data_IF_711072138981
#
_entry.id   IF_711072138981
#
_cell.length_a   1.000
_cell.length_b   1.000
_cell.length_c   1.000
_cell.angle_alpha   90.00
_cell.angle_beta   90.00
_cell.angle_gamma   90.00
#
_symmetry.space_group_name_H-M   'P 1'
#
loop_
_entity.id
_entity.type
_entity.pdbx_description
1 polymer ?
#
# COMPACT_ATOMS: atom_id res chain seq x y z
N UNK A 1 25.60 -6.52 37.39
CA UNK A 1 25.01 -5.75 36.15
C UNK A 1 25.28 -4.11 36.66
N UNK A 2 25.57 -3.33 36.25
CA UNK A 2 25.93 -1.80 36.43
C UNK A 2 24.35 -1.30 36.44
N UNK A 3 24.01 -0.38 37.16
CA UNK A 3 22.57 0.14 37.42
C UNK A 3 22.09 1.25 36.12
N UNK A 4 23.48 1.58 36.13
CA UNK A 4 23.15 2.82 34.48
C UNK A 4 23.39 1.97 33.13
N UNK A 5 23.69 0.52 33.35
CA UNK A 5 23.63 -0.29 32.31
C UNK A 5 22.23 -0.43 31.84
N UNK A 6 21.54 -1.18 33.25
CA UNK A 6 20.09 -1.46 33.13
C UNK A 6 19.16 -0.47 32.80
N UNK A 7 19.71 0.79 33.53
CA UNK A 7 18.40 2.50 32.90
C UNK A 7 18.82 2.47 31.29
N UNK A 8 19.13 2.52 30.95
CA UNK A 8 19.81 2.56 29.70
C UNK A 8 19.00 1.45 28.77
N UNK A 9 19.08 0.05 29.13
CA UNK A 9 18.39 -0.38 28.43
C UNK A 9 16.70 -0.37 28.26
N UNK A 10 16.40 -0.24 29.69
CA UNK A 10 14.88 0.15 30.34
C UNK A 10 14.82 1.39 29.13
N UNK A 11 15.84 2.51 28.71
CA UNK A 11 14.73 3.41 27.71
C UNK A 11 15.11 3.05 26.57
N UNK A 12 16.10 2.02 26.15
CA UNK A 12 15.67 1.63 24.67
C UNK A 12 14.56 0.87 24.69
N UNK A 13 14.26 0.05 25.24
CA UNK A 13 13.19 -0.91 25.16
C UNK A 13 11.99 -0.01 25.23
N UNK A 14 11.77 0.72 26.27
CA UNK A 14 10.38 2.04 26.28
C UNK A 14 10.34 2.98 24.82
N UNK A 15 11.49 3.45 24.23
CA UNK A 15 11.55 4.17 22.79
C UNK A 15 11.20 2.61 21.72
N UNK A 16 11.67 1.50 21.68
CA UNK A 16 10.88 0.93 20.77
C UNK A 16 9.40 0.02 20.75
N UNK A 17 9.25 0.13 22.34
CA UNK A 17 7.40 -0.29 22.42
C UNK A 17 6.92 1.10 21.67
N UNK A 18 7.62 2.42 22.23
CA UNK A 18 6.79 3.51 21.75
C UNK A 18 6.57 3.36 20.17
N UNK A 19 7.60 3.22 19.00
CA UNK A 19 7.68 3.42 17.90
C UNK A 19 7.22 2.15 17.45
N UNK A 20 6.67 1.15 17.93
CA UNK A 20 6.12 -0.38 17.59
C UNK A 20 4.25 -0.26 17.79
N UNK A 21 4.51 0.67 18.85
CA UNK A 21 2.72 1.05 19.79
C UNK A 21 2.09 2.15 18.61
N UNK A 22 3.57 3.17 18.23
CA UNK A 22 2.74 4.01 17.61
C UNK A 22 2.13 3.62 15.95
N UNK A 23 3.27 2.34 15.25
CA UNK A 23 3.26 2.18 13.88
C UNK A 23 1.59 1.32 13.59
N UNK A 24 1.49 0.63 14.56
CA UNK A 24 0.29 -0.25 15.31
C UNK A 24 -1.04 0.43 15.37
N UNK A 25 -1.15 1.25 16.17
CA UNK A 25 -2.24 2.23 16.34
C UNK A 25 -2.65 2.87 15.22
N UNK A 26 -1.79 3.83 14.63
CA UNK A 26 -1.74 4.76 13.59
C UNK A 26 -2.07 3.98 11.68
N UNK A 27 -1.50 2.56 11.62
CA UNK A 27 -1.67 2.17 10.18
C UNK A 27 -1.80 0.56 10.69
N UNK A 28 -1.62 -0.72 11.25
CA UNK A 28 -2.04 -1.49 11.67
C UNK A 28 -3.42 -1.99 12.06
N UNK A 29 -3.80 -1.45 12.72
CA UNK A 29 -4.71 -1.22 13.58
C UNK A 29 -6.50 -0.62 12.50
N UNK A 30 -6.11 0.03 11.80
CA UNK A 30 -7.03 0.40 10.30
C UNK A 30 -7.10 -0.37 9.31
N UNK A 31 -6.05 -1.01 9.47
CA UNK A 31 -5.91 -2.22 8.34
C UNK A 31 -6.41 -3.56 8.63
N UNK A 32 -5.69 -3.65 10.01
CA UNK A 32 -7.08 -5.07 10.81
C UNK A 32 -8.27 -4.78 10.33
N UNK A 33 -8.90 -3.73 10.49
CA UNK A 33 -10.14 -3.39 10.30
C UNK A 33 -10.94 -3.71 9.11
N UNK A 34 -9.93 -2.97 7.94
CA UNK A 34 -10.31 -3.29 6.40
C UNK A 34 -10.36 -4.76 6.12
N UNK A 35 -9.36 -5.33 6.80
CA UNK A 35 -9.33 -7.00 6.85
C UNK A 35 -10.66 -7.95 6.97
N UNK A 36 -11.10 -7.19 8.07
CA UNK A 36 -11.88 -7.81 8.72
C UNK A 36 -13.40 -7.61 8.42
N UNK A 37 -13.42 -6.54 7.87
CA UNK A 37 -15.00 -5.79 7.36
C UNK A 37 -15.15 -6.14 6.37
N UNK A 38 -14.36 -7.05 5.66
CA UNK A 38 -15.24 -7.81 3.92
C UNK A 38 -14.67 -8.88 4.13
N UNK A 39 -15.30 -9.97 3.28
CA UNK A 39 -15.21 -11.43 3.74
C UNK A 39 -14.48 -11.68 2.35
N UNK A 40 -14.35 -10.87 1.63
CA UNK A 40 -13.25 -11.36 0.32
C UNK A 40 -12.24 -10.70 0.27
N UNK A 41 -11.73 -9.95 1.40
CA UNK A 41 -10.18 -9.82 1.96
C UNK A 41 -9.78 -10.88 2.08
N UNK A 42 -10.07 -11.66 2.83
CA UNK A 42 -9.75 -13.36 3.29
C UNK A 42 -8.92 -13.95 2.01
N UNK A 43 -7.59 -14.50 3.09
CA UNK A 43 -6.35 -14.95 1.80
C UNK A 43 -5.23 -13.83 1.12
N UNK A 44 -5.70 -12.47 1.61
CA UNK A 44 -4.35 -11.43 1.65
C UNK A 44 -3.78 -11.06 3.04
N UNK A 45 -2.72 -11.10 3.20
CA UNK A 45 -1.89 -10.45 3.80
C UNK A 45 -1.29 -9.73 3.73
N UNK A 46 -1.34 -8.29 4.54
CA UNK A 46 -0.28 -7.49 3.99
C UNK A 46 0.07 -6.68 5.24
N UNK A 47 1.52 -6.02 5.40
CA UNK A 47 1.98 -5.48 6.78
C UNK A 47 2.08 -3.99 6.44
N UNK A 48 1.92 -3.39 7.05
CA UNK A 48 1.42 -1.41 6.78
C UNK A 48 3.07 -1.04 8.20
N UNK A 49 3.65 -0.24 7.78
CA UNK A 49 4.49 0.79 9.33
C UNK A 49 5.18 2.01 7.78
N UNK A 50 5.44 2.80 8.76
CA UNK A 50 6.26 3.70 8.29
C UNK A 50 7.74 3.28 8.08
N UNK A 51 8.17 4.27 7.04
CA UNK A 51 9.09 4.27 6.15
C UNK A 51 10.30 3.79 7.49
N UNK A 52 11.24 2.74 7.68
CA UNK A 52 11.75 2.74 8.86
C UNK A 52 11.47 2.08 10.07
N UNK A 53 10.03 2.21 10.03
CA UNK A 53 9.36 2.67 11.17
C UNK A 53 9.34 3.92 11.89
N UNK A 54 9.74 4.26 11.69
CA UNK A 54 10.23 6.47 12.29
C UNK A 54 9.78 7.64 11.61
N UNK A 55 9.85 7.23 10.16
CA UNK A 55 9.33 8.24 9.27
C UNK A 55 8.06 8.49 8.81
N UNK A 56 7.21 9.51 9.24
CA UNK A 56 5.59 9.26 9.46
C UNK A 56 5.18 9.88 7.88
N UNK A 57 6.22 10.42 7.45
CA UNK A 57 5.50 10.95 6.07
C UNK A 57 5.66 10.16 4.79
N UNK A 58 6.05 8.80 4.77
CA UNK A 58 6.51 8.00 4.34
C UNK A 58 5.52 6.35 4.71
N UNK A 59 4.53 5.73 4.15
CA UNK A 59 3.78 4.60 4.24
C UNK A 59 4.59 3.47 3.23
N UNK A 60 4.67 2.76 3.83
CA UNK A 60 5.01 0.97 3.22
C UNK A 60 3.76 0.33 3.63
N UNK A 61 3.48 -0.21 2.24
CA UNK A 61 2.14 -1.02 2.20
C UNK A 61 2.69 -2.20 1.09
N UNK A 62 3.32 -3.54 2.56
CA UNK A 62 3.53 -4.67 2.36
C UNK A 62 3.09 -6.02 1.69
N UNK A 63 2.56 -6.59 0.48
CA UNK A 63 2.00 -7.38 0.69
C UNK A 63 2.65 -8.87 0.20
N UNK A 64 2.46 -9.36 2.11
CA UNK A 64 3.02 -10.45 2.59
C UNK A 64 2.73 -12.19 1.55
N UNK A 65 1.03 -12.02 1.14
CA UNK A 65 1.08 -12.84 0.69
C UNK A 65 -0.91 -13.03 0.39
N UNK A 66 -1.12 -13.62 -1.17
CA UNK A 66 -1.96 -13.69 -1.84
C UNK A 66 -2.84 -14.77 -1.83
N UNK A 67 -3.74 -15.80 -1.47
CA UNK A 67 -4.06 -16.56 -1.75
C UNK A 67 -3.91 -16.82 -3.66
N UNK A 68 -3.83 -18.53 -3.91
CA UNK A 68 -4.11 -18.54 -5.25
C UNK A 68 -5.91 -18.43 -5.97
N UNK A 69 -6.81 -18.28 -4.48
CA UNK A 69 -8.18 -17.73 -4.61
C UNK A 69 -8.44 -16.33 -5.13
N UNK A 70 -7.52 -15.45 -4.59
CA UNK A 70 -7.96 -14.03 -4.98
C UNK A 70 -7.55 -13.97 -5.95
N UNK A 71 -8.14 -12.47 -6.62
CA UNK A 71 -8.05 -12.19 -8.09
C UNK A 71 -6.97 -10.82 -7.58
N UNK A 72 -6.40 -9.73 -8.51
CA UNK A 72 -5.58 -8.38 -8.81
C UNK A 72 -6.57 -7.89 -8.38
N UNK A 73 -7.90 -7.62 -8.71
CA UNK A 73 -8.85 -6.86 -8.05
C UNK A 73 -8.66 -6.94 -6.72
N UNK A 74 -9.02 -8.09 -5.71
CA UNK A 74 -9.72 -8.10 -4.49
C UNK A 74 -7.94 -7.71 -4.20
N UNK A 75 -6.53 -7.40 -4.12
CA UNK A 75 -5.84 -6.83 -3.74
C UNK A 75 -5.98 -5.89 -3.59
N UNK A 76 -6.09 -5.09 -4.77
CA UNK A 76 -6.33 -3.41 -5.12
C UNK A 76 -7.79 -3.01 -4.48
N UNK A 77 -8.21 -3.88 -4.16
CA UNK A 77 -9.67 -3.65 -3.23
C UNK A 77 -8.95 -3.54 -1.35
N UNK A 78 -8.28 -4.07 -1.00
CA UNK A 78 -8.15 -3.88 0.18
C UNK A 78 -7.04 -2.34 0.21
N UNK A 79 -6.39 -2.35 -0.99
CA UNK A 79 -5.33 -0.86 -0.87
C UNK A 79 -6.14 -0.38 -0.82
N UNK A 80 -7.82 0.36 -1.71
CA UNK A 80 -7.98 1.17 -1.74
C UNK A 80 -9.16 1.31 -0.44
N UNK A 81 -9.29 0.06 -0.01
CA UNK A 81 -10.75 0.56 1.07
C UNK A 81 -9.63 0.85 2.46
N UNK A 82 -8.09 0.90 2.27
CA UNK A 82 -7.09 1.12 3.37
C UNK A 82 -7.30 2.61 3.27
N UNK A 83 -6.83 3.33 1.73
CA UNK A 83 -6.74 4.41 1.40
C UNK A 83 -7.81 4.96 2.01
N UNK A 84 -9.22 4.56 1.93
CA UNK A 84 -10.53 5.43 2.79
C UNK A 84 -10.53 5.52 3.87
N UNK A 85 -9.32 5.02 4.66
CA UNK A 85 -9.51 4.38 6.30
C UNK A 85 -8.26 5.74 6.75
N UNK A 86 -7.41 5.93 5.70
CA UNK A 86 -6.53 6.86 5.83
C UNK A 86 -6.43 8.04 4.93
N UNK A 87 -7.81 8.15 4.25
CA UNK A 87 -7.71 9.60 3.47
C UNK A 87 -7.76 10.87 4.82
N UNK A 88 -7.99 11.07 5.78
CA UNK A 88 -7.38 12.19 6.62
C UNK A 88 -5.98 12.24 6.43
N UNK A 89 -5.29 10.96 6.66
CA UNK A 89 -3.42 11.64 6.81
C UNK A 89 -2.71 11.88 5.29
N UNK A 90 -2.07 12.72 6.00
CA UNK A 90 -0.87 13.06 4.89
C UNK A 90 -0.06 12.28 4.78
N UNK A 91 0.92 11.86 3.79
CA UNK A 91 1.82 11.11 3.41
C UNK A 91 2.80 12.14 2.36
N UNK A 92 3.82 12.12 2.03
CA UNK A 92 4.36 12.38 0.57
C UNK A 92 4.49 10.98 -0.01
N UNK A 93 4.82 10.13 0.31
CA UNK A 93 4.67 8.28 -0.41
C UNK A 93 4.06 7.47 -0.20
N UNK A 94 4.01 6.83 -0.86
CA UNK A 94 3.22 5.36 -0.53
C UNK A 94 3.66 4.71 -1.16
N UNK A 95 4.78 3.41 -0.28
CA UNK A 95 5.31 2.54 -1.01
C UNK A 95 4.88 1.41 -1.44
N UNK A 96 4.61 1.18 -1.93
CA UNK A 96 4.12 -0.54 -3.13
C UNK A 96 5.31 -1.34 -2.56
N UNK A 97 4.97 -2.47 -1.67
CA UNK A 97 5.88 -3.53 -1.10
C UNK A 97 5.44 -4.98 -1.76
N UNK A 98 6.18 -5.90 -1.93
CA UNK A 98 5.82 -7.06 -1.75
C UNK A 98 6.98 -7.95 -0.89
N UNK A 99 6.66 -8.69 -0.10
CA UNK A 99 7.69 -9.67 0.64
C UNK A 99 8.66 -8.95 1.53
N UNK A 100 8.15 -7.52 1.54
CA UNK A 100 9.72 -6.81 2.23
C UNK A 100 10.63 -5.78 1.42
N UNK A 101 10.12 -5.94 -0.17
CA UNK A 101 11.14 -5.62 -1.30
C UNK A 101 9.99 -4.85 -1.61
N UNK A 102 10.61 -3.20 -1.74
CA UNK A 102 10.21 -1.76 -2.55
C UNK A 102 10.10 -2.36 -3.88
N UNK A 103 9.07 -2.04 -4.46
CA UNK A 103 8.72 -2.00 -6.17
C UNK A 103 8.28 -0.85 -6.96
N UNK A 104 7.68 -0.46 -6.34
CA UNK A 104 6.78 1.23 -6.69
C UNK A 104 6.63 2.00 -5.67
N UNK A 105 6.52 3.04 -6.34
CA UNK A 105 5.40 4.20 -4.98
C UNK A 105 4.68 4.95 -5.90
N UNK A 106 3.74 5.66 -5.15
CA UNK A 106 2.59 6.67 -5.31
C UNK A 106 2.71 8.21 -4.31
N UNK A 107 2.41 9.23 -5.35
CA UNK A 107 2.48 10.26 -4.13
C UNK A 107 1.43 10.00 -2.90
N UNK A 108 1.54 10.70 -1.99
CA UNK A 108 0.35 10.16 -0.87
C UNK A 108 -0.62 11.27 -1.64
N UNK A 109 -0.51 12.41 -2.31
CA UNK A 109 -1.62 12.89 -2.45
C UNK A 109 -3.00 12.25 -3.36
N UNK A 110 -2.26 10.99 -4.15
CA UNK A 110 -2.96 10.65 -4.74
C UNK A 110 -3.34 9.28 -4.13
N UNK A 111 -2.46 8.69 -2.90
CA UNK A 111 -3.36 7.77 -2.14
C UNK A 111 -4.41 8.01 -1.34
N UNK A 112 -4.57 9.85 -1.24
CA UNK A 112 -5.33 10.24 -0.18
C UNK A 112 -6.53 10.58 -1.18
N UNK A 113 -6.17 10.89 -2.85
CA UNK A 113 -7.34 11.44 -3.67
C UNK A 113 -8.54 9.97 -3.84
N UNK A 114 -7.50 8.57 -4.37
CA UNK A 114 -8.43 7.25 -4.26
C UNK A 114 -9.28 7.04 -2.78
N UNK A 115 -8.60 6.96 -1.91
CA UNK A 115 -9.08 7.39 -0.37
C UNK A 115 -10.94 8.22 -0.36
N UNK A 116 -10.42 9.34 -0.92
CA UNK A 116 -11.53 10.23 -1.11
C UNK A 116 -12.56 9.81 -1.97
N UNK A 117 -12.35 9.02 -2.86
CA UNK A 117 -13.15 8.60 -4.57
C UNK A 117 -13.91 7.52 -3.68
N UNK A 118 -13.42 6.71 -2.52
CA UNK A 118 -14.25 5.47 -2.47
C UNK A 118 -15.45 5.37 -2.44
N UNK A 119 -16.47 4.34 -2.82
CA UNK A 119 -17.60 4.29 -2.50
C UNK A 119 -18.89 5.44 -2.99
N UNK A 120 -17.49 6.69 -4.46
CA UNK A 120 -18.30 7.54 -5.51
C UNK A 120 -18.17 7.21 -6.34
N UNK A 121 -16.74 6.93 -6.77
CA UNK A 121 -16.26 6.75 -8.16
C UNK A 121 -16.15 5.32 -8.65
N UNK A 122 -16.32 4.85 -10.05
CA UNK A 122 -16.59 4.09 -10.59
C UNK A 122 -15.21 3.41 -10.59
N UNK A 123 -15.39 1.91 -9.91
CA UNK A 123 -13.85 1.15 -9.30
C UNK A 123 -13.19 0.56 -10.45
N UNK A 124 -13.86 0.58 -11.96
CA UNK A 124 -13.08 0.46 -13.19
C UNK A 124 -12.07 1.48 -13.89
N UNK A 125 -12.64 2.31 -13.24
CA UNK A 125 -12.11 3.84 -13.45
C UNK A 125 -10.53 3.83 -12.33
N UNK A 126 -11.39 3.94 -11.66
CA UNK A 126 -9.85 3.79 -10.64
C UNK A 126 -8.60 2.88 -10.77
N UNK A 127 -9.01 1.79 -11.11
CA UNK A 127 -8.57 0.45 -11.60
C UNK A 127 -7.26 0.89 -12.58
N UNK A 128 -8.27 1.40 -13.72
CA UNK A 128 -7.68 1.34 -15.28
C UNK A 128 -6.68 2.45 -15.31
N UNK A 129 -6.90 3.15 -14.29
CA UNK A 129 -6.15 4.74 -14.49
C UNK A 129 -5.19 4.92 -13.31
N UNK A 130 -4.90 3.58 -12.35
CA UNK A 130 -3.66 4.08 -11.17
C UNK A 130 -2.66 3.49 -11.83
N UNK A 131 -1.95 3.01 -12.92
CA UNK A 131 -0.80 3.11 -13.29
C UNK A 131 -0.43 4.43 -13.55
N UNK A 132 -1.08 5.27 -14.23
CA UNK A 132 -0.59 6.60 -14.44
C UNK A 132 -0.22 7.61 -13.34
N UNK A 133 -0.06 6.99 -12.31
CA UNK A 133 0.49 7.58 -11.02
C UNK A 133 1.39 6.67 -10.46
N UNK A 134 1.59 5.97 -10.90
CA UNK A 134 2.79 4.74 -10.57
C UNK A 134 4.38 5.17 -11.03
N UNK A 135 5.11 5.23 -9.57
CA UNK A 135 6.55 5.30 -10.37
C UNK A 135 7.76 4.58 -9.39
N UNK A 136 8.36 4.15 -10.36
CA UNK A 136 9.92 3.34 -9.85
C UNK A 136 10.37 4.42 -8.90
N UNK A 137 11.39 2.97 -7.79
CA UNK A 137 11.91 3.78 -6.77
C UNK A 137 13.09 4.90 -7.02
N UNK A 138 13.02 4.97 -8.03
CA UNK A 138 14.09 5.55 -8.93
C UNK A 138 13.24 7.46 -9.63
N UNK A 139 12.20 7.47 -9.33
CA UNK A 139 11.54 8.63 -9.16
C UNK A 139 10.52 8.63 -10.38
N UNK A 140 11.14 7.57 -11.69
CA UNK A 140 10.91 7.61 -12.86
C UNK A 140 9.37 7.13 -13.22
N UNK A 141 8.42 7.60 -13.57
CA UNK A 141 7.03 7.14 -14.01
C UNK A 141 7.42 5.87 -14.74
N UNK A 142 6.45 4.83 -13.85
CA UNK A 142 6.66 3.09 -14.31
C UNK A 142 5.47 3.19 -15.94
N UNK A 143 4.44 3.84 -15.57
CA UNK A 143 3.74 3.42 -16.98
C UNK A 143 3.38 5.07 -17.36
N UNK A 144 2.99 4.84 -19.03
CA UNK A 144 2.27 6.08 -19.57
C UNK A 144 1.24 6.55 -19.10
N UNK A 145 0.69 7.47 -19.94
CA UNK A 145 -0.72 8.31 -19.82
C UNK A 145 -0.84 7.89 -21.11
N UNK A 146 -2.11 7.36 -21.29
CA UNK A 146 -2.76 7.07 -22.66
C UNK A 146 -4.23 7.94 -23.24
N UNK A 147 -3.63 8.47 -24.07
CA UNK A 147 -5.34 9.67 -24.74
C UNK A 147 -5.21 9.08 -26.49
N UNK A 148 -6.21 9.10 -26.63
CA UNK A 148 -7.66 8.72 -27.76
C UNK A 148 -8.68 7.93 -27.67
N UNK A 149 -8.95 7.32 -28.54
CA UNK A 149 -10.27 6.88 -28.48
C UNK A 149 -10.23 5.64 -27.14
N UNK A 150 -11.53 5.89 -26.92
CA UNK A 150 -12.29 5.29 -25.64
C UNK A 150 -11.64 3.90 -25.76
N UNK A 151 -11.80 3.00 -26.20
CA UNK A 151 -11.31 1.53 -26.60
C UNK A 151 -10.15 1.34 -26.24
N UNK A 152 -9.75 1.88 -26.83
CA UNK A 152 -7.84 1.94 -27.16
C UNK A 152 -7.51 2.20 -26.00
N UNK A 153 -8.14 3.45 -25.42
CA UNK A 153 -6.97 3.88 -23.88
C UNK A 153 -7.16 2.67 -22.84
N UNK A 154 -8.86 2.28 -23.33
CA UNK A 154 -9.23 1.55 -21.39
C UNK A 154 -8.40 0.27 -21.91
N UNK A 155 -7.94 0.10 -23.02
CA UNK A 155 -7.19 -1.63 -23.55
C UNK A 155 -5.62 -1.45 -22.97
N UNK A 156 -5.26 -0.63 -23.12
CA UNK A 156 -3.89 -0.42 -22.83
C UNK A 156 -3.73 0.21 -21.51
N UNK A 157 -4.67 0.94 -20.76
CA UNK A 157 -4.74 1.24 -18.97
C UNK A 157 -4.94 -0.39 -18.46
N UNK A 158 -5.43 -0.99 -18.96
CA UNK A 158 -5.91 -2.36 -18.28
C UNK A 158 -4.91 -3.25 -18.35
N UNK A 159 -4.01 -3.07 -19.67
CA UNK A 159 -3.01 -3.65 -19.91
C UNK A 159 -1.34 -3.36 -18.80
N UNK A 160 -1.34 -2.07 -18.72
CA UNK A 160 -0.70 -1.26 -17.27
C UNK A 160 -1.35 -1.51 -16.39
N UNK A 161 -2.19 -1.99 -15.97
CA UNK A 161 -2.46 -2.17 -15.01
C UNK A 161 -2.35 -3.93 -14.40
N UNK A 162 -2.85 -4.79 -15.50
CA UNK A 162 -2.14 -6.21 -15.31
C UNK A 162 -0.74 -6.24 -15.09
N UNK A 163 0.07 -5.63 -16.12
CA UNK A 163 1.58 -5.17 -16.45
C UNK A 163 1.93 -4.64 -14.45
N UNK A 164 1.65 -3.80 -14.17
CA UNK A 164 1.45 -3.19 -12.63
C UNK A 164 1.46 -4.44 -11.55
N UNK A 165 0.20 -5.26 -11.31
CA UNK A 165 0.37 -5.84 -10.70
C UNK A 165 0.85 -7.12 -10.58
N UNK A 166 1.53 -7.58 -12.03
CA UNK A 166 2.19 -8.78 -12.22
C UNK A 166 3.74 -8.44 -11.67
N UNK A 167 3.98 -6.92 -11.94
CA UNK A 167 5.35 -6.55 -10.83
C UNK A 167 5.69 -6.30 -9.63
N UNK A 168 4.35 -5.84 -8.97
CA UNK A 168 3.77 -5.72 -7.87
C UNK A 168 4.11 -6.37 -7.25
N UNK A 169 3.40 -7.78 -6.92
CA UNK A 169 2.98 -8.52 -6.13
C UNK A 169 2.95 -10.02 -6.72
N UNK A 170 2.67 -10.08 -8.04
CA UNK A 170 2.33 -11.21 -8.95
C UNK A 170 3.24 -12.32 -8.82
N UNK A 171 4.27 -11.93 -9.51
CA UNK A 171 5.21 -12.25 -10.08
C UNK A 171 6.41 -12.97 -8.48
N UNK A 172 6.31 -12.64 -7.25
CA UNK A 172 6.67 -12.90 -5.98
C UNK A 172 5.67 -13.60 -5.50
N UNK A 173 4.42 -14.07 -5.75
CA UNK A 173 3.47 -14.98 -4.86
C UNK A 173 4.04 -16.27 -5.50
N UNK A 174 4.09 -16.43 -6.91
CA UNK A 174 4.40 -17.69 -7.53
C UNK A 174 5.77 -18.27 -7.04
N UNK A 175 6.58 -17.05 -6.62
CA UNK A 175 8.17 -18.04 -6.09
C UNK A 175 7.62 -19.15 -4.49
#
# INVERSE_FOLDING_TARGET
MNKKFIISILIILSIAVGIFGFNYFTLAKPLDSVLESDYRNKGIEVSVHYENYVNPNVLVFDIKKVQLTNRTADVFRVFWQYSNELKTKSFDKVILSSKGQPKFYIHGSHFQQIGREHGIQNPIYIIRTFPENVYNMDDTKAFGSWTGGILSVTGKQMEDFNNFSKKWFIDDALK
#
